data_IF_840676649367
#
_entry.id   IF_840676649367
#
_cell.length_a   1.000
_cell.length_b   1.000
_cell.length_c   1.000
_cell.angle_alpha   90.00
_cell.angle_beta   90.00
_cell.angle_gamma   90.00
#
_symmetry.space_group_name_H-M   'P 1'
#
loop_
_entity.id
_entity.type
_entity.pdbx_description
1 polymer ?
#
# COMPACT_ATOMS: atom_id res chain seq x y z
N UNK A 1 -15.69 3.35 -25.14
CA UNK A 1 -14.52 3.62 -25.17
C UNK A 1 -14.04 2.21 -24.26
N UNK A 2 -13.85 0.90 -24.58
CA UNK A 2 -13.20 0.17 -24.32
C UNK A 2 -11.95 0.22 -24.36
N UNK A 3 -11.56 0.54 -23.14
CA UNK A 3 -9.83 0.98 -23.22
C UNK A 3 -9.49 -0.28 -22.86
N UNK A 4 -8.14 -0.94 -23.94
CA UNK A 4 -7.35 -2.20 -23.76
C UNK A 4 -6.36 -1.67 -22.40
N UNK A 5 -5.99 -2.47 -21.80
CA UNK A 5 -5.24 -2.78 -20.50
C UNK A 5 -4.57 -3.81 -20.73
N UNK A 6 -4.10 -4.77 -21.60
CA UNK A 6 -2.97 -6.00 -22.10
C UNK A 6 -1.95 -5.83 -20.40
N UNK A 7 -2.06 -7.42 -20.25
CA UNK A 7 -1.22 -7.88 -18.97
C UNK A 7 0.22 -7.50 -19.71
N UNK A 8 1.14 -6.36 -19.13
CA UNK A 8 2.39 -6.20 -19.28
C UNK A 8 3.16 -7.75 -19.21
N UNK A 9 2.85 -8.98 -18.43
CA UNK A 9 3.54 -10.17 -18.39
C UNK A 9 3.08 -11.41 -19.85
N UNK A 10 1.76 -11.15 -19.64
CA UNK A 10 1.55 -12.20 -20.82
C UNK A 10 0.49 -12.06 -22.00
N UNK A 11 0.49 -10.85 -22.32
CA UNK A 11 0.11 -9.60 -23.35
C UNK A 11 -1.64 -9.71 -23.38
N UNK A 12 -2.57 -10.76 -22.52
CA UNK A 12 -3.79 -11.50 -22.30
C UNK A 12 -4.53 -10.38 -21.83
N UNK A 13 -5.94 -9.56 -22.07
CA UNK A 13 -6.30 -8.59 -21.74
C UNK A 13 -7.05 -8.87 -20.49
N UNK A 14 -6.91 -7.93 -19.23
CA UNK A 14 -7.50 -7.97 -17.95
C UNK A 14 -8.94 -7.83 -17.63
N UNK A 15 -8.96 -8.51 -16.98
CA UNK A 15 -10.61 -8.45 -16.56
C UNK A 15 -10.80 -7.53 -15.24
N UNK A 16 -12.21 -7.06 -15.20
CA UNK A 16 -12.43 -6.23 -13.65
C UNK A 16 -12.68 -7.15 -12.45
N UNK A 17 -12.26 -7.60 -11.76
CA UNK A 17 -12.29 -8.29 -10.41
C UNK A 17 -13.51 -7.83 -9.52
N UNK A 18 -13.27 -6.37 -9.70
CA UNK A 18 -14.19 -5.22 -8.55
C UNK A 18 -14.40 -4.29 -8.73
N UNK A 19 -15.47 -3.86 -8.79
CA UNK A 19 -15.59 -2.19 -9.21
C UNK A 19 -16.52 -1.58 -7.57
N UNK A 20 -16.61 -0.41 -6.81
CA UNK A 20 -16.87 0.15 -6.00
C UNK A 20 -16.94 1.66 -6.28
N UNK A 21 -17.94 2.28 -5.94
CA UNK A 21 -18.14 3.79 -4.83
C UNK A 21 -17.97 3.71 -4.06
N UNK A 22 -17.52 4.94 -3.81
CA UNK A 22 -16.77 5.49 -2.31
C UNK A 22 -17.01 6.74 -2.87
N UNK A 23 -17.51 7.41 -1.48
CA UNK A 23 -17.56 8.79 -1.01
C UNK A 23 -16.62 9.61 -0.38
N UNK A 24 -15.99 10.17 -0.84
CA UNK A 24 -14.48 10.61 -0.24
C UNK A 24 -14.79 12.40 0.30
N UNK A 25 -15.23 12.78 0.78
CA UNK A 25 -15.66 14.50 1.12
C UNK A 25 -16.82 14.69 -0.05
N UNK A 26 -16.37 15.64 -0.82
CA UNK A 26 -17.85 16.09 -2.23
C UNK A 26 -17.36 15.29 -3.39
N UNK A 27 -16.41 14.27 -3.14
CA UNK A 27 -16.16 13.64 -4.40
C UNK A 27 -16.54 12.34 -4.78
N UNK A 28 -17.04 11.79 -4.85
CA UNK A 28 -17.33 10.20 -5.99
C UNK A 28 -16.17 9.26 -6.60
N UNK A 29 -15.14 8.76 -5.82
CA UNK A 29 -14.49 8.03 -6.46
C UNK A 29 -14.82 6.78 -7.11
N UNK A 30 -14.77 6.35 -8.20
CA UNK A 30 -14.68 4.90 -8.44
C UNK A 30 -13.33 4.33 -8.93
N UNK A 31 -13.50 2.88 -7.83
CA UNK A 31 -12.47 2.08 -7.57
C UNK A 31 -12.59 0.98 -8.27
N UNK A 32 -11.75 0.49 -9.15
CA UNK A 32 -11.76 -0.91 -10.41
C UNK A 32 -10.61 -1.41 -9.64
N UNK A 33 -11.11 -2.43 -10.06
CA UNK A 33 -9.73 -3.82 -9.28
C UNK A 33 -9.72 -4.37 -10.90
N UNK A 34 -8.77 -4.56 -11.44
CA UNK A 34 -8.16 -5.50 -12.20
C UNK A 34 -7.50 -6.45 -12.47
N UNK A 35 -7.45 -7.75 -12.98
CA UNK A 35 -6.61 -9.13 -12.68
C UNK A 35 -6.32 -9.49 -14.22
N UNK A 36 -5.30 -10.50 -13.82
CA UNK A 36 -5.23 -10.98 -15.70
C UNK A 36 -5.57 -12.43 -15.33
N UNK A 37 -6.46 -12.38 -16.30
CA UNK A 37 -7.14 -14.33 -16.48
C UNK A 37 -6.45 -15.23 -16.48
N UNK A 38 -5.14 -15.20 -16.82
CA UNK A 38 -4.63 -16.39 -16.18
C UNK A 38 -3.72 -16.69 -15.01
N UNK A 39 -4.38 -17.61 -14.58
CA UNK A 39 -3.88 -17.88 -12.77
C UNK A 39 -2.60 -18.01 -12.82
N UNK A 40 -1.93 -18.64 -13.49
CA UNK A 40 -0.58 -18.89 -13.41
C UNK A 40 0.41 -17.35 -13.11
N UNK A 41 -0.07 -16.75 -14.38
CA UNK A 41 0.32 -15.05 -14.46
C UNK A 41 0.33 -14.43 -12.90
N UNK A 42 -0.90 -14.38 -13.01
CA UNK A 42 -1.84 -13.57 -11.73
C UNK A 42 -0.91 -13.92 -10.23
N UNK A 43 -0.51 -15.28 -10.36
CA UNK A 43 0.26 -15.53 -8.64
C UNK A 43 1.53 -15.02 -9.26
N UNK A 44 2.40 -15.08 -10.21
CA UNK A 44 3.38 -14.52 -9.77
C UNK A 44 3.58 -13.13 -9.58
N UNK A 45 2.18 -12.16 -10.06
CA UNK A 45 2.19 -11.34 -10.08
C UNK A 45 1.83 -10.92 -8.34
N UNK A 46 0.64 -11.72 -8.12
CA UNK A 46 0.28 -11.32 -6.45
C UNK A 46 1.44 -11.71 -5.59
N UNK A 47 2.40 -12.67 -5.68
CA UNK A 47 3.74 -12.90 -4.90
C UNK A 47 4.99 -11.55 -4.86
N UNK A 48 4.98 -11.17 -6.13
CA UNK A 48 5.86 -9.99 -6.48
C UNK A 48 5.13 -8.63 -5.57
N UNK A 49 3.97 -8.66 -5.94
CA UNK A 49 3.01 -7.75 -4.98
C UNK A 49 3.18 -7.74 -3.41
N UNK A 50 2.90 -9.32 -2.90
CA UNK A 50 3.00 -9.28 -2.03
C UNK A 50 4.36 -8.94 -1.72
N UNK A 51 5.36 -9.87 -1.73
CA UNK A 51 6.63 -9.28 -1.12
C UNK A 51 7.31 -7.78 -0.92
N UNK A 52 6.65 -7.24 -2.22
CA UNK A 52 6.86 -5.33 -1.90
C UNK A 52 6.16 -5.22 -0.90
N UNK A 53 4.83 -5.10 -0.57
CA UNK A 53 4.31 -4.67 0.45
C UNK A 53 4.55 -5.00 1.86
N UNK A 54 4.89 -6.71 1.43
CA UNK A 54 5.63 -6.99 3.28
C UNK A 54 6.79 -5.85 3.69
N UNK A 55 7.44 -5.71 2.33
CA UNK A 55 8.98 -5.04 2.95
C UNK A 55 8.61 -3.56 2.92
N UNK A 56 7.86 -2.83 2.28
CA UNK A 56 7.32 -1.55 2.60
C UNK A 56 6.43 -1.28 3.89
N UNK A 57 5.76 -2.56 4.63
CA UNK A 57 4.91 -2.57 5.86
C UNK A 57 6.14 -2.41 7.25
N UNK A 58 7.18 -3.46 7.12
CA UNK A 58 8.13 -3.48 7.95
C UNK A 58 9.31 -2.34 7.50
N UNK A 59 9.79 -1.59 6.80
CA UNK A 59 10.21 0.41 7.00
C UNK A 59 9.10 0.82 7.40
N UNK A 60 7.86 0.64 7.41
CA UNK A 60 6.88 1.35 7.90
C UNK A 60 6.80 1.14 9.56
N UNK A 61 6.35 0.20 9.68
CA UNK A 61 6.41 -0.41 11.25
C UNK A 61 8.06 0.23 12.17
N UNK A 62 9.07 -0.14 11.39
CA UNK A 62 10.53 0.22 11.81
C UNK A 62 10.85 1.71 12.25
N UNK A 63 10.07 2.21 11.06
CA UNK A 63 10.11 4.26 11.40
C UNK A 63 9.02 4.86 11.93
N UNK A 64 7.94 3.99 12.26
CA UNK A 64 7.07 4.45 13.36
C UNK A 64 7.52 4.48 14.42
N UNK A 65 7.98 3.05 15.05
CA UNK A 65 9.41 2.97 16.35
C UNK A 65 9.95 3.70 16.96
N UNK A 66 11.00 4.30 15.49
CA UNK A 66 11.84 4.98 15.90
C UNK A 66 11.48 6.47 16.15
N UNK A 67 10.43 6.93 15.28
CA UNK A 67 9.32 8.23 15.85
C UNK A 67 8.96 7.96 17.36
N UNK A 68 8.75 7.08 17.73
CA UNK A 68 8.02 7.10 19.20
C UNK A 68 8.84 7.12 20.02
N UNK A 69 10.26 5.99 19.74
CA UNK A 69 11.72 6.55 20.52
C UNK A 69 12.19 7.52 20.80
N UNK A 70 11.95 8.58 19.72
CA UNK A 70 12.78 9.68 19.72
C UNK A 70 11.85 10.43 20.84
N UNK A 71 10.21 10.24 20.26
CA UNK A 71 9.48 11.06 21.29
C UNK A 71 9.64 11.25 22.12
N UNK A 72 9.71 9.91 23.13
CA UNK A 72 10.18 9.22 24.35
C UNK A 72 11.21 9.67 25.20
N UNK A 73 12.66 9.72 24.32
CA UNK A 73 13.86 10.31 24.04
C UNK A 73 13.73 11.62 24.94
N UNK A 74 13.16 12.61 23.81
CA UNK A 74 12.85 14.11 23.88
C UNK A 74 12.25 14.31 25.09
N UNK A 75 11.41 13.29 25.59
CA UNK A 75 10.23 13.94 26.65
C UNK A 75 11.29 13.48 28.09
N UNK A 76 12.39 12.70 28.13
CA UNK A 76 13.01 12.44 29.02
C UNK A 76 13.95 13.24 29.36
N UNK A 77 14.33 14.04 28.12
CA UNK A 77 15.96 14.87 28.59
C UNK A 77 15.63 16.38 28.48
N UNK A 78 14.07 16.71 28.48
CA UNK A 78 13.08 17.53 28.86
C UNK A 78 12.58 17.84 30.71
N UNK A 79 12.97 16.35 30.92
CA UNK A 79 12.28 16.31 32.34
C UNK A 79 13.78 16.61 33.11
N UNK A 80 14.84 16.13 32.39
CA UNK A 80 16.24 16.15 33.38
C UNK A 80 16.93 17.60 33.27
N UNK A 81 16.48 18.17 32.11
CA UNK A 81 16.90 20.10 32.31
C UNK A 81 15.86 20.44 33.41
N UNK A 82 15.29 20.09 34.43
CA UNK A 82 14.21 20.45 35.14
C UNK A 82 14.45 20.82 36.52
N UNK A 83 15.42 20.67 37.26
CA UNK A 83 16.45 21.02 38.73
C UNK A 83 17.60 21.78 38.99
N UNK A 84 17.59 22.33 39.30
CA UNK A 84 18.64 23.65 39.62
C UNK A 84 20.06 22.85 40.71
#
# INVERSE_FOLDING_TARGET
MTQSNPCIRCGKERIIAKSWKEQVGKSLLTYTTNICPDPACQKLIDRELKNRNDHLDAIHASSLLRKEENKRNRRKSQSTTQFP
#
